data_IF_214452652816
#
_entry.id   IF_214452652816
#
_cell.length_a   1.000
_cell.length_b   1.000
_cell.length_c   1.000
_cell.angle_alpha   90.00
_cell.angle_beta   90.00
_cell.angle_gamma   90.00
#
_symmetry.space_group_name_H-M   'P 1'
#
loop_
_entity.id
_entity.type
_entity.pdbx_description
1 polymer ?
#
# COMPACT_ATOMS: atom_id res chain seq x y z
N UNK A 1 8.34 22.13 -9.72
CA UNK A 1 7.92 20.28 -8.98
C UNK A 1 6.58 20.10 -10.15
N UNK A 2 6.64 19.03 -10.85
CA UNK A 2 5.62 18.70 -11.67
C UNK A 2 5.13 17.39 -11.19
N UNK A 3 4.04 17.60 -10.32
CA UNK A 3 3.62 16.18 -10.28
C UNK A 3 1.98 15.61 -10.70
N UNK A 4 2.38 14.25 -10.53
CA UNK A 4 1.13 13.79 -11.80
C UNK A 4 0.62 12.84 -10.82
N UNK A 5 -0.47 12.52 -10.33
CA UNK A 5 -1.27 11.78 -9.19
C UNK A 5 -1.88 10.86 -10.18
N UNK A 6 -1.96 9.64 -9.88
CA UNK A 6 -2.25 8.44 -10.26
C UNK A 6 -3.06 7.66 -9.10
N UNK A 7 -4.99 7.51 -9.57
CA UNK A 7 -6.17 7.23 -8.97
C UNK A 7 -6.79 6.12 -10.12
N UNK A 8 -6.37 4.44 -9.00
CA UNK A 8 -7.60 3.91 -9.37
C UNK A 8 -8.48 3.47 -8.81
N UNK A 9 -9.83 3.18 -9.48
CA UNK A 9 -11.07 3.32 -9.44
C UNK A 9 -11.69 1.93 -9.66
N UNK A 10 -12.70 1.79 -9.14
CA UNK A 10 -13.97 0.47 -9.35
C UNK A 10 -15.41 1.10 -9.19
N UNK A 11 -16.15 1.37 -9.51
CA UNK A 11 -17.61 1.78 -9.16
C UNK A 11 -17.85 2.41 -8.21
N UNK A 12 -16.97 3.48 -7.56
CA UNK A 12 -16.75 4.07 -6.70
C UNK A 12 -17.03 5.73 -6.80
N UNK A 13 -18.35 5.64 -7.66
CA UNK A 13 -17.95 7.30 -8.16
C UNK A 13 -18.63 8.20 -6.99
N UNK A 14 -19.32 8.13 -6.00
CA UNK A 14 -18.76 9.03 -4.60
C UNK A 14 -17.97 9.52 -3.91
N UNK A 15 -17.23 8.17 -4.02
CA UNK A 15 -15.55 8.69 -3.42
C UNK A 15 -14.78 9.18 -4.24
N UNK A 16 -14.85 9.05 -5.58
CA UNK A 16 -13.69 9.70 -6.59
C UNK A 16 -14.74 11.55 -6.97
N UNK A 17 -15.82 11.26 -6.91
CA UNK A 17 -16.43 12.82 -6.80
C UNK A 17 -16.04 13.78 -5.70
N UNK A 18 -15.70 13.34 -4.30
CA UNK A 18 -15.61 13.74 -3.19
C UNK A 18 -14.09 14.09 -3.23
N UNK A 19 -13.02 12.63 -3.86
CA UNK A 19 -11.43 13.36 -4.17
C UNK A 19 -11.53 14.38 -5.23
N UNK A 20 -12.47 13.89 -6.06
CA UNK A 20 -12.11 15.55 -7.07
C UNK A 20 -12.99 16.76 -6.62
N UNK A 21 -13.49 16.62 -5.51
CA UNK A 21 -13.54 18.01 -5.41
C UNK A 21 -12.53 18.60 -3.99
N UNK A 22 -11.81 17.80 -3.33
CA UNK A 22 -10.67 17.81 -3.10
C UNK A 22 -9.45 18.79 -3.58
N UNK A 23 -9.05 18.15 -4.42
CA UNK A 23 -8.37 18.20 -5.27
C UNK A 23 -8.66 19.63 -6.78
N UNK A 24 -9.72 19.82 -6.56
CA UNK A 24 -10.15 20.90 -7.50
C UNK A 24 -9.74 22.64 -6.53
N UNK A 25 -9.98 22.42 -5.31
CA UNK A 25 -9.67 23.29 -4.41
C UNK A 25 -7.86 23.11 -3.83
N UNK A 26 -6.97 22.21 -4.71
CA UNK A 26 -5.86 22.01 -4.23
C UNK A 26 -4.81 21.79 -5.59
N UNK A 27 -5.42 22.53 -7.17
CA UNK A 27 -5.15 22.38 -8.15
C UNK A 27 -3.52 23.01 -8.17
N UNK A 28 -2.63 23.55 -7.25
CA UNK A 28 -1.33 24.38 -7.34
C UNK A 28 -0.42 22.99 -7.09
N UNK A 29 -1.17 22.23 -6.37
CA UNK A 29 -0.06 20.78 -5.84
C UNK A 29 0.03 20.16 -7.10
N UNK A 30 -0.49 20.00 -7.93
CA UNK A 30 -0.48 18.70 -9.22
C UNK A 30 -0.07 18.99 -10.54
N UNK A 31 -0.20 18.48 -11.52
CA UNK A 31 0.44 19.18 -12.97
C UNK A 31 -1.24 18.11 -13.86
N UNK A 32 -1.41 17.28 -13.57
CA UNK A 32 -2.02 16.15 -13.83
C UNK A 32 -2.65 15.16 -13.06
N UNK A 33 -3.71 14.43 -13.46
CA UNK A 33 -4.59 13.38 -12.67
C UNK A 33 -4.90 12.61 -14.03
N UNK A 34 -4.51 10.77 -13.83
CA UNK A 34 -4.71 9.82 -14.28
C UNK A 34 -5.70 9.15 -13.42
N UNK A 35 -7.02 8.71 -14.25
CA UNK A 35 -7.62 8.08 -13.26
C UNK A 35 -7.73 6.60 -13.89
N UNK A 36 -7.55 5.43 -13.42
CA UNK A 36 -7.71 4.51 -14.18
C UNK A 36 -8.74 3.85 -13.28
N UNK A 37 -9.38 3.43 -14.64
CA UNK A 37 -10.69 2.70 -14.32
C UNK A 37 -11.19 1.17 -14.55
N UNK A 38 -11.49 0.57 -13.34
CA UNK A 38 -12.21 -0.68 -14.09
C UNK A 38 -13.64 -1.51 -13.69
N UNK A 39 -14.28 -0.07 -13.23
CA UNK A 39 -16.08 0.04 -13.22
C UNK A 39 -16.39 -0.38 -14.42
N UNK A 40 -17.00 -1.66 -14.35
CA UNK A 40 -18.28 -2.38 -14.79
C UNK A 40 -19.63 -1.59 -14.76
N UNK A 41 -20.20 -1.24 -13.75
CA UNK A 41 -21.77 -0.41 -13.66
C UNK A 41 -21.42 1.11 -13.64
N UNK A 42 -20.69 1.72 -12.84
CA UNK A 42 -20.56 3.20 -13.13
C UNK A 42 -19.46 3.66 -13.69
N UNK A 43 -18.92 2.84 -15.29
CA UNK A 43 -17.70 3.95 -15.69
C UNK A 43 -18.47 4.92 -16.52
N UNK A 44 -19.72 5.03 -17.04
CA UNK A 44 -20.47 5.80 -18.10
C UNK A 44 -20.47 7.75 -16.68
N UNK A 45 -20.94 7.07 -15.48
CA UNK A 45 -20.90 8.20 -14.34
C UNK A 45 -19.67 9.05 -14.35
N UNK A 46 -18.40 8.02 -14.12
CA UNK A 46 -16.77 8.29 -13.80
C UNK A 46 -16.35 9.32 -14.75
N UNK A 47 -16.75 8.45 -16.32
CA UNK A 47 -16.12 9.39 -17.80
C UNK A 47 -16.86 10.74 -17.47
N UNK A 48 -18.16 10.80 -17.04
CA UNK A 48 -18.78 12.19 -17.04
C UNK A 48 -17.94 13.05 -16.05
N UNK A 49 -17.74 12.68 -15.22
CA UNK A 49 -17.06 13.29 -13.83
C UNK A 49 -15.67 13.57 -14.49
N UNK A 50 -15.08 12.86 -14.79
CA UNK A 50 -13.93 13.14 -15.58
C UNK A 50 -13.97 14.58 -16.82
N UNK A 51 -14.77 14.33 -17.34
CA UNK A 51 -15.10 15.55 -18.43
C UNK A 51 -15.00 17.02 -17.97
N UNK A 52 -16.21 16.65 -16.49
CA UNK A 52 -16.54 17.88 -16.25
C UNK A 52 -15.61 18.51 -15.20
N UNK A 53 -14.33 17.74 -14.97
CA UNK A 53 -13.20 18.59 -14.37
C UNK A 53 -12.59 19.41 -14.23
N UNK A 54 -12.24 20.52 -13.27
CA UNK A 54 -11.99 21.75 -13.45
C UNK A 54 -9.93 21.45 -13.81
N UNK A 55 -9.90 20.45 -13.73
CA UNK A 55 -7.74 20.51 -14.29
C UNK A 55 -8.05 18.94 -14.64
N UNK A 56 -6.69 18.87 -15.84
CA UNK A 56 -6.32 18.27 -16.40
C UNK A 56 -6.39 16.78 -16.00
N UNK A 57 -7.32 16.06 -16.41
CA UNK A 57 -7.34 14.56 -16.07
C UNK A 57 -6.79 13.71 -17.77
N UNK A 58 -6.25 12.78 -17.50
CA UNK A 58 -6.54 11.30 -18.52
C UNK A 58 -7.39 10.00 -17.87
N UNK A 59 -8.29 9.90 -18.30
CA UNK A 59 -9.11 8.71 -18.24
C UNK A 59 -8.41 7.42 -18.74
N UNK A 60 -7.77 6.48 -18.15
CA UNK A 60 -7.67 5.24 -18.59
C UNK A 60 -8.19 3.70 -18.15
N UNK A 61 -8.33 2.67 -18.99
CA UNK A 61 -9.69 2.19 -18.29
C UNK A 61 -8.62 0.60 -18.55
N UNK A 62 -8.93 -0.17 -17.12
CA UNK A 62 -7.83 -1.65 -16.87
C UNK A 62 -9.09 -2.71 -16.68
N UNK A 63 -8.33 -3.40 -16.58
CA UNK A 63 -8.84 -4.72 -15.56
C UNK A 63 -8.73 -4.78 -14.02
N UNK A 64 -9.87 -5.11 -13.26
CA UNK A 64 -9.68 -4.96 -12.00
C UNK A 64 -8.52 -5.51 -10.90
N UNK A 65 -7.67 -4.96 -11.01
CA UNK A 65 -6.20 -5.24 -10.07
C UNK A 65 -5.58 -3.72 -9.76
N UNK A 66 -5.30 -3.35 -8.65
CA UNK A 66 -5.17 -2.00 -8.03
C UNK A 66 -3.47 -1.88 -8.50
N UNK A 67 -2.66 -3.21 -8.33
CA UNK A 67 -1.40 -3.23 -9.04
C UNK A 67 -1.51 -3.02 -10.77
N UNK A 68 -2.27 -3.19 -11.44
CA UNK A 68 -2.08 -3.14 -12.56
C UNK A 68 -2.94 -2.03 -13.32
N UNK A 69 -3.59 -1.13 -12.42
CA UNK A 69 -4.26 0.08 -12.91
C UNK A 69 -2.99 1.04 -12.21
N UNK A 70 -2.63 0.86 -11.05
CA UNK A 70 -0.95 1.82 -10.58
C UNK A 70 -0.01 1.31 -12.04
N UNK A 71 0.30 0.08 -12.43
CA UNK A 71 0.99 0.34 -13.40
C UNK A 71 0.71 0.54 -14.71
N UNK A 72 -1.00 0.64 -15.36
CA UNK A 72 -1.41 1.60 -16.77
C UNK A 72 -1.46 3.03 -16.34
N UNK A 73 -1.45 3.38 -15.06
CA UNK A 73 -0.97 4.95 -14.88
C UNK A 73 0.77 5.18 -14.44
N UNK A 74 1.50 4.92 -14.47
CA UNK A 74 2.89 5.00 -14.74
C UNK A 74 3.51 4.88 -15.70
N UNK A 75 2.61 3.89 -16.78
CA UNK A 75 3.21 3.76 -18.37
C UNK A 75 2.52 5.11 -19.19
N UNK A 76 1.64 5.66 -18.31
CA UNK A 76 0.65 6.83 -18.92
C UNK A 76 1.18 8.39 -18.80
N UNK A 77 2.13 8.30 -17.70
CA UNK A 77 2.49 9.69 -17.43
C UNK A 77 3.28 10.68 -18.05
N UNK A 78 2.86 11.70 -17.83
CA UNK A 78 4.02 13.30 -18.48
C UNK A 78 5.61 13.60 -18.64
N UNK A 79 5.79 13.10 -19.75
CA UNK A 79 7.24 12.90 -19.94
C UNK A 79 7.96 13.90 -19.02
N UNK A 80 7.15 15.17 -18.77
CA UNK A 80 7.48 16.08 -17.60
C UNK A 80 7.52 15.77 -15.88
N UNK A 81 7.36 14.58 -16.04
CA UNK A 81 6.75 14.55 -13.97
C UNK A 81 8.25 14.17 -13.44
N UNK A 82 8.07 15.23 -12.34
CA UNK A 82 8.97 15.24 -11.34
C UNK A 82 9.08 14.02 -10.29
N UNK A 83 7.53 13.99 -9.84
CA UNK A 83 7.06 12.89 -8.87
C UNK A 83 5.75 12.94 -9.37
N UNK A 84 5.32 11.14 -8.85
CA UNK A 84 3.98 10.41 -9.12
C UNK A 84 3.90 10.12 -7.54
N UNK A 85 2.23 11.07 -7.22
CA UNK A 85 1.61 10.55 -6.02
C UNK A 85 0.45 9.20 -6.62
N UNK A 86 0.52 8.18 -6.03
CA UNK A 86 -0.28 7.43 -5.84
C UNK A 86 -1.35 7.88 -4.47
N UNK A 87 -2.74 7.48 -5.17
CA UNK A 87 -3.75 8.40 -4.12
C UNK A 87 -4.88 7.23 -4.09
N UNK A 88 -5.27 6.66 -3.54
CA UNK A 88 -6.66 5.52 -3.68
C UNK A 88 -8.22 6.88 -3.78
N UNK A 89 -9.17 6.35 -4.19
CA UNK A 89 -10.42 7.38 -4.57
C UNK A 89 -11.08 7.51 -3.01
N UNK A 90 -10.92 7.19 -1.75
CA UNK A 90 -11.88 7.16 -0.46
C UNK A 90 -10.95 7.67 0.59
N UNK A 91 -9.46 8.96 -0.21
CA UNK A 91 -9.28 9.34 1.08
C UNK A 91 -10.03 10.89 1.33
N UNK A 92 -9.64 10.71 2.70
CA UNK A 92 -9.98 12.34 3.44
C UNK A 92 -8.88 12.77 3.70
N UNK A 93 -8.46 14.26 3.14
CA UNK A 93 -7.33 14.67 3.84
C UNK A 93 -7.55 15.99 4.50
N UNK A 94 -6.39 16.36 5.38
CA UNK A 94 -6.99 17.11 6.21
C UNK A 94 -6.23 18.87 5.22
N UNK A 95 -7.23 19.91 5.38
CA UNK A 95 -7.39 21.18 4.77
C UNK A 95 -5.71 21.74 4.25
N UNK A 96 -4.89 21.69 4.78
CA UNK A 96 -3.32 22.05 4.65
C UNK A 96 -2.75 20.94 4.34
N UNK A 97 -3.15 19.34 4.29
CA UNK A 97 -2.10 18.50 4.07
C UNK A 97 -1.22 18.49 2.87
N UNK A 98 -1.69 19.21 1.77
CA UNK A 98 -0.68 19.27 0.61
C UNK A 98 -0.12 19.94 0.63
N UNK A 99 -0.39 21.63 0.76
CA UNK A 99 0.42 22.43 1.35
C UNK A 99 1.49 21.74 1.96
N UNK A 100 1.44 21.32 3.40
CA UNK A 100 2.10 20.90 4.43
C UNK A 100 3.62 19.85 3.60
N UNK A 101 3.02 18.74 2.87
CA UNK A 101 3.43 18.09 1.40
C UNK A 101 4.52 18.99 0.83
N UNK A 102 4.28 19.51 0.00
CA UNK A 102 5.05 20.78 -0.74
C UNK A 102 5.93 21.52 0.25
N UNK A 103 5.62 21.58 1.13
CA UNK A 103 6.66 22.49 1.81
C UNK A 103 8.07 21.63 2.54
N UNK A 104 7.47 20.33 2.84
CA UNK A 104 8.55 18.91 3.25
C UNK A 104 9.33 18.24 1.77
N UNK A 105 8.32 18.28 0.78
CA UNK A 105 9.22 18.22 -0.51
C UNK A 105 10.10 19.22 -1.25
N UNK A 106 10.15 20.44 -0.99
CA UNK A 106 11.07 22.17 -1.23
C UNK A 106 12.35 21.65 -0.34
N UNK A 107 11.66 21.56 0.98
CA UNK A 107 12.67 21.32 1.61
C UNK A 107 13.70 20.07 2.30
N UNK A 108 13.85 19.23 1.30
CA UNK A 108 14.11 18.19 2.13
C UNK A 108 15.70 17.38 1.30
N UNK A 109 16.25 16.95 1.93
CA UNK A 109 17.48 15.35 1.32
C UNK A 109 17.18 15.16 0.00
N UNK A 110 18.18 15.40 -0.81
CA UNK A 110 18.39 14.50 -2.50
C UNK A 110 18.33 13.30 -2.29
N UNK A 111 18.46 12.33 -1.21
CA UNK A 111 19.04 11.41 -1.02
C UNK A 111 16.91 10.42 -0.72
N UNK A 112 15.99 11.51 0.01
CA UNK A 112 14.81 11.18 -0.23
C UNK A 112 14.26 10.95 -1.40
N UNK A 113 13.27 9.58 -1.78
CA UNK A 113 13.21 9.27 -2.82
C UNK A 113 11.18 8.69 -2.73
N UNK A 114 10.84 8.89 -1.68
CA UNK A 114 9.43 8.61 -1.23
C UNK A 114 9.11 9.78 0.12
N UNK A 115 7.85 10.01 -0.17
CA UNK A 115 6.94 10.58 0.91
C UNK A 115 5.91 10.27 1.13
N UNK A 116 5.61 10.03 2.44
CA UNK A 116 4.07 9.70 2.75
C UNK A 116 3.11 10.46 3.70
N UNK A 117 1.81 10.41 3.40
CA UNK A 117 1.09 11.23 4.32
C UNK A 117 0.98 10.12 5.65
N UNK A 118 0.46 11.37 6.45
CA UNK A 118 0.21 10.91 7.92
C UNK A 118 -0.88 10.21 8.09
N UNK A 119 -1.34 9.30 8.55
CA UNK A 119 -2.46 8.29 8.44
C UNK A 119 -2.66 8.74 9.47
N UNK A 120 -4.39 8.95 10.17
CA UNK A 120 -5.00 9.71 11.57
C UNK A 120 -6.00 8.12 11.39
N UNK A 121 -5.76 7.90 12.45
CA UNK A 121 -6.66 6.56 13.09
C UNK A 121 -6.83 6.90 14.91
N UNK A 122 -7.75 6.30 14.90
CA UNK A 122 -8.80 6.24 16.12
C UNK A 122 -7.42 4.72 16.93
N UNK A 123 -6.98 5.35 17.93
CA UNK A 123 -6.20 4.03 18.61
C UNK A 123 -6.94 3.13 19.13
N UNK A 124 -6.81 1.62 18.57
CA UNK A 124 -7.99 0.76 18.91
C UNK A 124 -6.13 0.03 19.48
N UNK A 125 -6.86 -0.16 21.21
CA UNK A 125 -5.68 -1.69 21.78
C UNK A 125 -6.21 -2.91 21.45
N UNK A 126 -5.50 -3.38 19.92
CA UNK A 126 -5.33 -4.84 20.19
C UNK A 126 -4.45 -5.42 20.80
N UNK A 127 -4.69 -6.91 21.09
CA UNK A 127 -4.20 -7.77 21.47
C UNK A 127 -2.55 -7.95 20.85
N UNK A 128 -2.45 -7.86 19.39
CA UNK A 128 -0.61 -7.71 18.96
C UNK A 128 -0.06 -6.22 19.66
N UNK A 129 -0.39 -5.26 20.30
CA UNK A 129 0.24 -3.96 20.83
C UNK A 129 0.69 -4.94 22.25
N UNK A 130 0.37 -5.97 22.94
CA UNK A 130 0.87 -6.80 23.93
C UNK A 130 2.18 -7.16 23.53
N UNK A 131 2.07 -8.16 22.44
CA UNK A 131 2.53 -9.14 21.95
C UNK A 131 4.51 -8.30 21.21
N UNK A 132 3.75 -7.46 20.69
CA UNK A 132 4.94 -6.58 20.06
C UNK A 132 5.73 -6.15 21.13
N UNK A 133 5.28 -6.08 22.60
CA UNK A 133 6.27 -5.45 23.89
C UNK A 133 7.48 -7.15 24.07
N UNK A 134 6.90 -8.24 23.96
CA UNK A 134 7.90 -9.27 24.08
C UNK A 134 8.95 -9.15 23.61
N UNK A 135 10.30 -9.14 24.27
CA UNK A 135 11.51 -8.71 23.89
C UNK A 135 12.18 -10.36 22.83
N UNK A 136 11.38 -11.40 23.24
CA UNK A 136 12.01 -12.32 22.38
C UNK A 136 10.97 -12.20 20.92
N UNK A 137 9.94 -11.85 20.75
CA UNK A 137 9.30 -11.95 19.87
C UNK A 137 10.30 -10.37 18.60
N UNK A 138 10.53 -9.61 19.44
CA UNK A 138 11.47 -8.34 18.86
C UNK A 138 12.52 -9.22 18.39
N UNK A 139 13.45 -10.04 19.20
CA UNK A 139 14.79 -10.46 18.74
C UNK A 139 14.58 -11.66 17.50
N UNK A 140 13.33 -12.46 17.62
CA UNK A 140 13.06 -13.29 16.40
C UNK A 140 12.80 -12.43 15.47
N UNK A 141 12.51 -11.25 15.32
CA UNK A 141 12.19 -10.48 14.09
C UNK A 141 10.88 -10.58 13.21
N UNK A 142 10.15 -11.30 14.57
CA UNK A 142 8.24 -11.34 14.02
C UNK A 142 7.83 -10.30 13.92
N UNK A 143 7.73 -9.29 14.88
CA UNK A 143 7.10 -8.09 15.40
C UNK A 143 8.44 -6.89 15.84
N UNK A 144 7.79 -5.90 15.67
CA UNK A 144 8.41 -4.64 16.07
C UNK A 144 7.89 -3.48 16.57
N UNK A 145 7.94 -2.66 17.71
CA UNK A 145 7.73 -1.76 18.35
C UNK A 145 7.67 -0.68 17.34
N UNK A 146 8.92 -0.45 16.69
CA UNK A 146 8.81 1.08 15.87
C UNK A 146 8.09 0.68 14.86
N UNK A 147 6.96 1.76 14.88
CA UNK A 147 5.65 2.29 13.47
C UNK A 147 7.15 2.04 12.18
N UNK A 148 5.72 1.78 10.99
CA UNK A 148 6.89 2.13 9.51
C UNK A 148 7.75 0.88 8.94
N UNK A 149 8.19 0.09 9.58
CA UNK A 149 9.17 -0.83 9.46
C UNK A 149 8.67 -2.47 8.71
N UNK A 150 9.33 -2.30 8.16
CA UNK A 150 9.56 -4.04 7.37
C UNK A 150 10.16 -5.20 8.74
N UNK A 151 9.94 -6.13 9.32
CA UNK A 151 10.74 -6.76 9.96
C UNK A 151 11.43 -8.01 9.31
N UNK A 152 12.22 -8.51 9.52
CA UNK A 152 12.98 -9.93 8.84
C UNK A 152 11.92 -11.21 8.80
N UNK A 153 10.83 -11.35 9.54
CA UNK A 153 9.68 -11.83 9.44
C UNK A 153 8.71 -11.75 8.10
N UNK A 154 9.00 -10.78 6.99
CA UNK A 154 7.77 -10.36 6.33
C UNK A 154 6.96 -9.03 6.64
N UNK A 155 6.68 -8.98 7.74
CA UNK A 155 5.48 -8.28 8.12
C UNK A 155 6.16 -7.01 8.65
N UNK A 156 5.07 -6.02 8.53
CA UNK A 156 5.06 -4.88 8.41
C UNK A 156 4.34 -4.21 9.67
N UNK A 157 4.89 -3.08 10.30
CA UNK A 157 3.71 -2.29 11.40
C UNK A 157 3.73 -1.27 10.53
N UNK A 158 2.19 -0.79 11.24
CA UNK A 158 1.57 0.59 10.52
C UNK A 158 2.04 2.14 10.86
N UNK A 159 2.20 2.35 10.01
CA UNK A 159 1.98 4.07 9.95
C UNK A 159 1.51 5.09 9.95
N UNK A 160 0.91 5.50 11.82
CA UNK A 160 -0.11 6.35 11.74
C UNK A 160 0.58 7.58 13.04
N UNK A 161 -0.26 8.39 13.11
CA UNK A 161 -0.65 9.26 14.53
C UNK A 161 1.26 9.67 14.69
N UNK A 162 2.17 9.87 13.48
CA UNK A 162 3.25 10.47 13.87
C UNK A 162 3.14 11.70 13.87
N UNK A 163 4.07 12.58 15.40
CA UNK A 163 4.45 13.68 15.48
C UNK A 163 5.37 14.73 15.27
N UNK A 164 6.52 14.16 14.78
CA UNK A 164 7.64 14.34 13.79
C UNK A 164 7.74 13.41 12.70
N UNK A 165 8.26 14.44 11.20
CA UNK A 165 9.20 13.50 10.24
C UNK A 165 9.84 12.75 10.74
N UNK A 166 9.20 11.24 10.08
CA UNK A 166 10.06 9.92 10.25
C UNK A 166 10.52 9.66 9.09
N UNK A 167 11.61 8.72 9.41
CA UNK A 167 12.15 7.48 8.28
C UNK A 167 11.45 6.60 8.62
N UNK A 168 11.12 5.97 7.38
CA UNK A 168 9.97 4.45 7.62
C UNK A 168 10.45 3.38 6.47
N UNK A 169 10.50 2.36 6.43
CA UNK A 169 11.04 1.38 5.50
C UNK A 169 9.80 1.23 4.65
N UNK A 170 8.76 1.06 4.67
CA UNK A 170 7.65 1.26 3.91
C UNK A 170 6.83 2.69 3.84
N UNK A 171 5.96 2.70 2.72
CA UNK A 171 4.59 3.76 3.00
C UNK A 171 3.50 2.46 2.24
N UNK A 172 2.33 3.19 2.62
CA UNK A 172 0.84 2.62 1.84
C UNK A 172 0.99 3.76 0.79
N UNK A 173 0.39 2.90 -0.40
CA UNK A 173 0.35 3.49 -1.55
C UNK A 173 -1.10 4.46 -1.79
N UNK A 174 -1.57 4.17 -0.79
CA UNK A 174 -2.89 4.97 0.06
C UNK A 174 -3.26 6.91 -0.35
N UNK A 175 -2.19 7.18 -0.12
CA UNK A 175 -1.49 8.47 -0.38
C UNK A 175 0.15 9.00 0.16
N UNK A 176 0.62 8.52 -0.90
CA UNK A 176 2.40 8.78 -1.38
C UNK A 176 2.36 8.81 -2.14
N UNK A 177 3.84 9.78 -2.50
CA UNK A 177 4.74 10.70 -3.63
C UNK A 177 5.91 10.24 -3.56
N UNK A 178 6.71 9.57 -5.00
CA UNK A 178 7.33 9.18 -4.81
C UNK A 178 8.41 10.00 -6.55
N UNK A 179 9.46 10.38 -6.25
CA UNK A 179 10.74 10.78 -7.18
C UNK A 179 10.37 10.08 -8.51
N UNK A 180 9.96 10.23 -9.63
CA UNK A 180 9.74 9.74 -10.39
C UNK A 180 11.11 8.76 -11.16
N UNK A 181 11.97 9.77 -11.12
CA UNK A 181 13.33 9.47 -11.37
C UNK A 181 13.96 8.11 -10.91
N UNK A 182 13.66 8.20 -9.48
CA UNK A 182 13.60 7.11 -8.34
C UNK A 182 13.08 5.37 -8.47
N UNK A 183 11.39 5.97 -9.37
CA UNK A 183 10.98 4.98 -9.48
C UNK A 183 10.59 4.19 -11.37
N UNK A 184 11.02 4.65 -11.90
CA UNK A 184 10.86 4.56 -13.31
C UNK A 184 11.21 3.23 -14.16
N UNK A 185 11.95 2.60 -12.90
CA UNK A 185 11.62 0.91 -14.02
C UNK A 185 11.11 0.34 -12.69
N UNK A 186 10.59 1.01 -11.90
CA UNK A 186 9.85 -0.12 -10.66
C UNK A 186 8.22 0.01 -11.07
N UNK A 187 7.83 -1.54 -11.36
CA UNK A 187 6.36 -1.40 -11.29
C UNK A 187 5.78 -2.59 -10.25
N UNK A 188 4.63 -2.19 -10.22
CA UNK A 188 4.14 -2.96 -9.37
C UNK A 188 3.78 -4.32 -9.76
N UNK A 189 4.38 -5.14 -8.76
CA UNK A 189 4.20 -6.94 -9.15
C UNK A 189 3.06 -6.93 -9.43
N UNK A 190 2.92 -7.99 -10.39
CA UNK A 190 1.71 -8.28 -10.86
C UNK A 190 0.76 -9.99 -9.89
N UNK A 191 2.21 -10.55 -9.49
CA UNK A 191 1.76 -11.50 -8.81
C UNK A 191 0.55 -11.12 -7.78
N UNK A 192 0.74 -10.03 -7.35
CA UNK A 192 -0.81 -9.84 -6.07
C UNK A 192 -1.32 -8.96 -7.05
N UNK A 193 -2.44 -9.83 -8.04
CA UNK A 193 -3.56 -9.82 -9.04
C UNK A 193 -5.02 -9.96 -8.17
N UNK A 194 -6.02 -9.49 -8.22
CA UNK A 194 -7.00 -9.64 -7.65
C UNK A 194 -7.48 -8.17 -6.70
N UNK A 195 -7.75 -9.26 -5.53
CA UNK A 195 -7.69 -8.31 -4.29
C UNK A 195 -6.38 -7.56 -3.57
N UNK A 196 -5.70 -6.86 -4.10
CA UNK A 196 -4.06 -6.59 -4.18
C UNK A 196 -3.73 -6.62 -2.42
N UNK A 197 -3.49 -7.37 -1.96
CA UNK A 197 -2.79 -7.49 -1.02
C UNK A 197 -1.39 -7.28 -0.76
N UNK A 198 -0.61 -6.65 -0.03
CA UNK A 198 1.34 -6.37 -0.28
C UNK A 198 1.63 -5.58 -1.74
N UNK A 199 0.94 -5.33 -2.11
CA UNK A 199 1.34 -4.66 -3.41
C UNK A 199 2.28 -3.37 -3.30
N UNK A 200 1.60 -2.74 -2.37
CA UNK A 200 1.97 -1.35 -1.71
C UNK A 200 3.06 -1.58 -0.89
N UNK A 201 3.56 -2.16 -0.02
CA UNK A 201 4.38 -3.10 0.66
C UNK A 201 5.67 -3.16 0.08
N UNK A 202 5.64 -4.10 -1.05
CA UNK A 202 6.25 -4.62 -1.96
C UNK A 202 7.20 -3.53 -2.81
N UNK A 203 6.66 -2.39 -3.48
CA UNK A 203 6.82 -1.86 -4.33
C UNK A 203 7.63 -1.01 -3.31
N UNK A 204 6.99 -0.16 -2.16
CA UNK A 204 7.40 0.88 -1.87
C UNK A 204 9.03 0.35 -0.71
N UNK A 205 8.71 -0.94 -0.40
CA UNK A 205 10.01 -1.63 -0.04
C UNK A 205 11.28 -2.21 -0.84
N UNK A 206 10.56 -2.08 -1.94
CA UNK A 206 11.98 -1.61 -3.06
C UNK A 206 12.72 -0.77 -3.44
N UNK A 207 11.42 0.44 -3.20
CA UNK A 207 11.91 1.70 -3.22
C UNK A 207 12.67 2.33 -2.43
N UNK A 208 12.62 1.86 -0.94
CA UNK A 208 13.31 2.47 -0.32
C UNK A 208 15.17 2.01 -0.23
N UNK A 209 15.22 0.95 -0.95
CA UNK A 209 16.60 0.59 -0.91
C UNK A 209 17.31 1.70 -2.03
N UNK A 210 16.39 2.51 -2.54
CA UNK A 210 17.05 3.63 -3.71
C UNK A 210 17.29 4.75 -3.02
N UNK A 211 16.84 4.54 -1.92
CA UNK A 211 16.64 5.83 -0.69
C UNK A 211 15.61 6.17 -0.14
N UNK A 212 16.27 7.09 0.72
CA UNK A 212 15.13 7.67 2.20
C UNK A 212 13.26 7.53 1.43
N UNK A 213 12.44 6.74 2.49
CA UNK A 213 11.25 7.01 2.57
C UNK A 213 11.22 8.10 3.91
N UNK A 214 10.53 8.70 3.84
CA UNK A 214 10.23 9.97 4.89
C UNK A 214 8.48 10.44 5.55
N UNK A 215 7.84 9.53 6.26
CA UNK A 215 6.46 10.20 6.66
C UNK A 215 6.35 11.36 7.18
N UNK A 216 5.75 12.34 6.74
CA UNK A 216 5.16 14.24 6.88
C UNK A 216 4.59 14.13 7.57
N UNK A 217 4.66 14.49 8.79
CA UNK A 217 3.62 14.20 9.76
C UNK A 217 2.81 15.16 9.83
N UNK A 218 2.86 16.64 9.67
CA UNK A 218 1.72 17.86 9.14
C UNK A 218 1.08 17.36 7.73
N UNK A 219 1.18 16.70 7.09
CA UNK A 219 0.63 16.40 5.82
C UNK A 219 -0.49 15.28 6.19
N UNK A 220 -1.43 15.60 7.09
CA UNK A 220 -2.66 14.41 7.54
C UNK A 220 -3.70 13.72 6.51
N UNK A 221 -3.73 12.78 6.61
CA UNK A 221 -5.35 11.51 5.92
C UNK A 221 -5.83 10.88 6.70
N UNK A 222 -7.09 10.55 6.61
CA UNK A 222 -8.07 9.53 6.99
C UNK A 222 -8.64 8.78 6.12
N UNK A 223 -8.44 7.27 6.55
CA UNK A 223 -9.35 6.42 5.44
C UNK A 223 -10.39 5.74 6.06
N UNK A 224 -11.94 6.16 5.20
CA UNK A 224 -12.65 5.65 6.17
C UNK A 224 -13.40 4.46 6.37
N UNK A 225 -13.00 3.63 5.54
CA UNK A 225 -13.27 2.50 5.29
C UNK A 225 -12.12 0.88 5.54
N UNK A 226 -11.94 0.73 6.78
CA UNK A 226 -11.48 -0.09 6.88
C UNK A 226 -12.60 -1.51 7.23
N UNK A 227 -12.04 -1.99 5.38
CA UNK A 227 -12.27 -3.35 5.28
C UNK A 227 -11.75 -4.47 6.31
N UNK A 228 -12.77 -5.21 7.10
CA UNK A 228 -12.27 -6.37 7.99
C UNK A 228 -11.91 -7.70 6.92
N UNK A 229 -10.84 -7.86 6.44
CA UNK A 229 -10.05 -8.78 5.94
C UNK A 229 -10.12 -9.82 6.82
N UNK A 230 -10.94 -10.87 6.96
CA UNK A 230 -11.22 -12.41 7.30
C UNK A 230 -11.62 -13.43 6.43
N UNK A 231 -11.91 -14.21 6.54
CA UNK A 231 -12.37 -15.72 5.46
C UNK A 231 -11.16 -16.64 5.10
N UNK A 232 -11.12 -17.34 4.65
CA UNK A 232 -10.35 -18.87 4.45
C UNK A 232 -9.63 -17.82 2.83
N UNK A 233 -10.82 -17.44 2.55
CA UNK A 233 -9.40 -16.92 1.06
C UNK A 233 -8.49 -16.38 1.14
N UNK A 234 -8.82 -15.27 2.12
CA UNK A 234 -7.79 -14.27 2.65
C UNK A 234 -6.67 -14.68 3.22
N UNK A 235 -7.02 -15.21 4.19
CA UNK A 235 -6.11 -16.61 4.93
C UNK A 235 -4.81 -17.17 4.07
N UNK A 236 -5.78 -17.66 2.82
CA UNK A 236 -4.57 -18.26 1.98
C UNK A 236 -3.84 -16.81 1.35
N UNK A 237 -4.50 -16.02 1.07
CA UNK A 237 -3.82 -15.25 0.02
C UNK A 237 -2.91 -14.42 1.11
N UNK A 238 -3.10 -14.20 2.13
CA UNK A 238 -2.26 -13.63 3.61
C UNK A 238 -0.81 -14.48 3.30
N UNK A 239 -0.58 -15.98 3.55
CA UNK A 239 0.67 -16.09 3.72
C UNK A 239 1.08 -16.08 2.58
N UNK A 240 0.38 -16.65 1.70
CA UNK A 240 0.99 -16.97 0.44
C UNK A 240 1.96 -15.84 -0.45
N UNK A 241 1.09 -14.80 -0.09
CA UNK A 241 1.76 -13.32 -1.05
C UNK A 241 2.97 -13.07 0.40
N UNK A 242 2.74 -13.32 1.42
CA UNK A 242 4.10 -12.93 2.22
C UNK A 242 5.18 -13.79 1.90
N UNK A 243 4.61 -15.05 1.66
CA UNK A 243 6.21 -15.66 1.24
C UNK A 243 6.53 -15.61 0.02
N UNK A 244 6.07 -15.08 -0.63
CA UNK A 244 6.46 -14.46 -2.26
C UNK A 244 7.12 -13.01 -1.72
N UNK A 245 6.46 -12.06 -1.30
CA UNK A 245 7.40 -11.40 -0.50
C UNK A 245 8.75 -11.58 -0.21
N UNK A 246 8.69 -12.26 0.90
CA UNK A 246 9.76 -13.05 1.79
C UNK A 246 10.56 -13.48 0.85
N UNK A 247 10.47 -14.46 -0.19
CA UNK A 247 11.81 -14.68 -1.07
C UNK A 247 12.23 -14.29 -1.94
N UNK A 248 11.20 -13.03 -2.89
CA UNK A 248 11.43 -12.25 -3.41
C UNK A 248 12.74 -11.22 -2.80
N UNK A 249 12.45 -10.51 -1.73
CA UNK A 249 13.01 -9.62 -0.91
C UNK A 249 14.50 -10.19 0.02
N UNK A 250 14.38 -11.20 -0.10
CA UNK A 250 15.76 -12.26 0.49
C UNK A 250 15.81 -12.39 1.90
N UNK A 251 14.46 -11.85 2.65
CA UNK A 251 14.07 -11.93 3.95
C UNK A 251 14.21 -13.54 4.58
N UNK A 252 14.13 -13.25 5.88
CA UNK A 252 14.70 -14.64 6.30
C UNK A 252 13.16 -15.32 6.51
N UNK A 253 13.57 -16.96 6.05
CA UNK A 253 12.13 -17.67 5.51
C UNK A 253 11.48 -18.33 7.12
N UNK A 254 13.20 -18.71 7.98
CA UNK A 254 12.63 -19.25 9.13
C UNK A 254 11.64 -17.80 9.99
N UNK A 255 12.05 -16.90 10.24
CA UNK A 255 11.32 -15.75 10.80
C UNK A 255 9.99 -15.53 10.33
N UNK A 256 9.90 -15.68 9.09
CA UNK A 256 8.29 -15.74 7.89
C UNK A 256 7.36 -17.20 8.46
N UNK A 257 8.04 -18.30 8.76
CA UNK A 257 7.38 -19.34 9.27
C UNK A 257 6.91 -19.26 10.82
N UNK A 258 7.60 -18.54 11.56
CA UNK A 258 7.46 -18.10 13.13
C UNK A 258 6.14 -16.99 13.37
N UNK A 259 6.77 -16.37 12.31
CA UNK A 259 5.80 -14.77 12.17
C UNK A 259 4.70 -15.63 11.90
N UNK A 260 4.30 -16.41 10.77
CA UNK A 260 2.72 -16.75 10.42
C UNK A 260 2.14 -17.83 11.16
N UNK A 261 3.17 -18.73 12.13
CA UNK A 261 2.15 -19.44 13.24
C UNK A 261 1.90 -18.64 14.08
N UNK A 262 2.70 -17.11 14.61
CA UNK A 262 1.97 -16.41 15.75
C UNK A 262 1.37 -15.83 14.92
N UNK A 263 1.15 -15.33 13.81
CA UNK A 263 -0.04 -14.47 13.64
C UNK A 263 -1.70 -15.56 12.86
N UNK A 264 -1.61 -16.66 12.54
CA UNK A 264 -2.67 -17.16 12.41
C UNK A 264 -3.16 -17.71 13.98
N UNK A 265 -2.61 -18.07 14.83
CA UNK A 265 -2.99 -18.17 16.39
C UNK A 265 -3.35 -17.02 16.62
N UNK A 266 -3.49 -15.82 16.63
CA UNK A 266 -3.71 -14.87 16.86
C UNK A 266 -5.35 -14.44 16.24
N UNK A 267 -5.50 -14.94 14.78
CA UNK A 267 -6.82 -14.98 14.38
C UNK A 267 -8.26 -16.08 15.24
N UNK A 268 -7.60 -16.78 16.49
CA UNK A 268 -8.54 -17.47 16.83
C UNK A 268 -8.97 -16.61 18.25
N UNK A 269 -8.16 -15.96 18.26
CA UNK A 269 -8.76 -14.99 19.62
C UNK A 269 -9.88 -13.79 19.67
N UNK A 270 -10.11 -13.91 18.13
CA UNK A 270 -10.85 -13.00 17.78
C UNK A 270 -12.45 -13.76 18.08
N UNK A 271 -12.51 -15.05 18.26
CA UNK A 271 -13.62 -15.43 18.26
C UNK A 271 -14.97 -15.71 17.57
N UNK A 272 -14.80 -15.26 16.21
CA UNK A 272 -15.65 -14.96 15.10
C UNK A 272 -15.32 -15.94 13.93
N UNK A 273 -16.05 -16.96 13.67
CA UNK A 273 -15.85 -17.58 12.69
C UNK A 273 -15.22 -17.43 11.33
N UNK A 274 -15.80 -16.15 10.67
CA UNK A 274 -14.27 -14.86 9.76
C UNK A 274 -13.19 -15.36 10.14
N UNK A 275 -12.65 -15.46 11.42
CA UNK A 275 -11.41 -15.50 11.77
C UNK A 275 -10.90 -16.85 11.82
N UNK A 276 -11.43 -17.50 12.35
CA UNK A 276 -11.52 -19.11 12.01
C UNK A 276 -11.25 -19.51 11.01
N UNK A 277 -12.24 -19.68 10.12
CA UNK A 277 -11.89 -19.40 8.90
C UNK A 277 -10.78 -18.87 7.73
N UNK A 278 -9.87 -17.71 8.44
CA UNK A 278 -8.51 -17.11 8.24
C UNK A 278 -7.28 -17.58 8.99
N UNK A 279 -7.93 -18.80 9.85
CA UNK A 279 -7.16 -19.30 10.66
C UNK A 279 -6.61 -20.81 9.62
N UNK A 280 -8.16 -21.37 9.40
CA UNK A 280 -7.57 -22.49 8.50
C UNK A 280 -7.23 -22.23 7.22
N UNK A 281 -7.64 -20.97 6.55
CA UNK A 281 -6.75 -20.50 5.08
C UNK A 281 -5.26 -20.68 5.67
N UNK A 282 -4.64 -19.88 6.74
CA UNK A 282 -3.63 -18.75 6.43
C UNK A 282 -2.45 -21.22 6.84
N UNK A 283 -3.09 -21.66 7.53
CA UNK A 283 -2.63 -23.53 8.00
C UNK A 283 -2.66 -24.09 6.75
N UNK A 284 -3.55 -23.91 6.31
CA UNK A 284 -3.36 -24.84 4.48
C UNK A 284 -2.35 -24.25 3.90
N UNK A 285 -1.94 -22.87 3.86
CA UNK A 285 -1.30 -21.89 2.89
C UNK A 285 0.34 -22.64 3.50
N UNK A 286 0.50 -22.65 4.57
CA UNK A 286 1.61 -22.94 5.58
C UNK A 286 2.58 -24.05 5.42
N UNK A 287 0.97 -25.37 5.04
CA UNK A 287 1.20 -26.70 5.34
C UNK A 287 1.83 -26.92 3.44
N UNK A 288 0.81 -26.12 2.37
CA UNK A 288 1.95 -26.53 1.14
C UNK A 288 2.75 -25.05 0.84
N UNK A 289 3.28 -24.55 1.57
CA UNK A 289 4.32 -23.73 1.47
C UNK A 289 5.69 -24.76 1.87
N UNK A 290 5.63 -25.80 2.93
CA UNK A 290 6.55 -26.41 3.68
C UNK A 290 6.52 -27.59 3.00
N UNK A 291 5.69 -28.15 2.50
CA UNK A 291 5.57 -29.47 2.13
C UNK A 291 6.04 -29.79 0.22
N UNK A 292 5.13 -28.61 -0.26
CA UNK A 292 5.15 -28.59 -2.01
C UNK A 292 6.13 -27.34 -2.17
N UNK A 293 6.18 -26.31 -2.11
CA UNK A 293 6.66 -25.23 -2.61
C UNK A 293 8.49 -25.30 -2.07
N UNK A 294 8.58 -26.20 -1.11
CA UNK A 294 9.87 -26.38 -0.56
C UNK A 294 10.85 -27.21 -1.75
N UNK A 295 10.08 -28.23 -2.51
CA UNK A 295 10.57 -28.96 -3.25
C UNK A 295 10.07 -28.88 -4.66
N UNK A 296 9.37 -28.00 -5.00
CA UNK A 296 9.32 -26.98 -6.51
C UNK A 296 9.71 -26.20 -6.36
N UNK A 297 10.95 -25.94 -6.71
CA UNK A 297 11.31 -24.10 -7.20
C UNK A 297 10.05 -23.58 -8.02
N UNK A 298 9.82 -22.44 -6.90
CA UNK A 298 8.89 -21.58 -8.01
C UNK A 298 9.54 -21.56 -9.76
N UNK A 299 9.05 -22.17 -10.43
CA UNK A 299 9.44 -22.05 -11.61
C UNK A 299 8.99 -20.73 -12.16
N UNK A 300 10.34 -20.01 -12.27
CA UNK A 300 10.41 -18.39 -13.24
C UNK A 300 9.86 -18.17 -14.59
N UNK A 301 9.06 -18.82 -14.68
CA UNK A 301 8.01 -19.04 -15.89
C UNK A 301 6.51 -18.31 -16.36
N UNK A 302 6.90 -17.48 -15.33
CA UNK A 302 5.67 -16.42 -15.83
C UNK A 302 6.55 -14.99 -15.89
N UNK A 303 7.41 -15.22 -16.66
CA UNK A 303 7.79 -14.13 -17.51
C UNK A 303 6.88 -13.71 -18.55
N UNK A 304 5.90 -13.27 -18.81
CA UNK A 304 5.62 -12.81 -20.04
C UNK A 304 4.86 -11.27 -20.11
#
# INVERSE_FOLDING_TARGET
MKISIIIPTKDRFEYLKETFNFLSKNKFFFTEVIVVDSSIRQGIKIRKLCNEAKFKIKLLRSKASIAYQRNIGLKNLNKKTDFVMFLDDDITFQKDAFHQMSLAILGLDKNTVGFGFNLQLKKRLDFLDKLKKIDIVKKLGIYNSKMGVVTPSGWQTIAYNFKKNTEVSWLSTQASIFKYKAIKNIYFDIFFEDYSYLEDLDFSYRTSKLGKLLLIHKAKYQHPNEIERSGYFFGKKEIINRYYFVKKNKLRFVNFLLGAIVKSGINLTRLKLSFFLRFVGNINSLIRIIFFLSFTGIDDNKKH
#
